data_IF_924634288468
#
_entry.id   IF_924634288468
#
_cell.length_a   1.000
_cell.length_b   1.000
_cell.length_c   1.000
_cell.angle_alpha   90.00
_cell.angle_beta   90.00
_cell.angle_gamma   90.00
#
_symmetry.space_group_name_H-M   'P 1'
#
loop_
_entity.id
_entity.type
_entity.pdbx_description
1 polymer ?
#
# COMPACT_ATOMS: atom_id res chain seq x y z
N UNK A 1 30.97 -20.48 -1.23
CA UNK A 1 32.13 -20.14 -2.12
C UNK A 1 32.76 -21.20 -3.35
N UNK A 2 32.16 -22.41 -2.37
CA UNK A 2 33.27 -23.29 -3.08
C UNK A 2 32.27 -24.46 -4.23
N UNK A 3 31.15 -23.90 -4.45
CA UNK A 3 29.96 -24.09 -5.64
C UNK A 3 30.24 -23.59 -6.83
N UNK A 4 30.92 -22.81 -7.10
CA UNK A 4 30.82 -21.58 -8.03
C UNK A 4 32.14 -22.07 -8.94
N UNK A 5 33.46 -22.97 -8.50
CA UNK A 5 34.28 -23.70 -9.33
C UNK A 5 34.57 -24.67 -10.12
N UNK A 6 33.31 -25.51 -9.53
CA UNK A 6 32.93 -26.97 -9.99
C UNK A 6 32.17 -26.75 -11.34
N UNK A 7 31.75 -25.74 -11.93
CA UNK A 7 30.85 -26.12 -13.08
C UNK A 7 31.52 -25.42 -14.34
N UNK A 8 32.41 -24.89 -13.85
CA UNK A 8 33.75 -23.85 -15.16
C UNK A 8 34.68 -24.98 -15.98
N UNK A 9 34.82 -26.35 -15.31
CA UNK A 9 35.77 -27.57 -15.38
C UNK A 9 35.05 -28.44 -16.16
N UNK A 10 34.18 -28.30 -16.42
CA UNK A 10 33.47 -29.96 -16.98
C UNK A 10 32.94 -29.05 -18.54
N UNK A 11 33.57 -28.05 -19.23
CA UNK A 11 33.01 -27.60 -20.45
C UNK A 11 34.35 -27.37 -21.65
N UNK A 12 35.20 -28.51 -21.71
CA UNK A 12 36.28 -28.76 -22.58
C UNK A 12 35.64 -29.40 -23.92
N UNK A 13 35.63 -28.55 -25.02
CA UNK A 13 35.11 -29.27 -26.19
C UNK A 13 35.58 -30.49 -27.05
N UNK A 14 35.12 -31.17 -27.64
CA UNK A 14 35.25 -32.15 -28.92
C UNK A 14 33.89 -31.15 -29.96
N UNK A 15 34.50 -31.03 -31.28
CA UNK A 15 33.64 -29.79 -32.45
C UNK A 15 32.57 -30.14 -33.11
N UNK A 16 32.06 -31.81 -32.67
CA UNK A 16 30.92 -32.18 -33.46
C UNK A 16 29.51 -32.42 -32.83
N UNK A 17 29.40 -31.73 -31.75
CA UNK A 17 28.41 -32.15 -31.18
C UNK A 17 27.91 -30.70 -30.28
N UNK A 18 27.95 -29.53 -31.22
CA UNK A 18 28.09 -27.91 -30.84
C UNK A 18 26.31 -27.45 -30.71
N UNK A 19 25.58 -28.25 -31.17
CA UNK A 19 23.85 -27.88 -31.31
C UNK A 19 23.17 -28.52 -30.43
N UNK A 20 23.56 -29.48 -29.21
CA UNK A 20 22.98 -29.83 -28.54
C UNK A 20 23.20 -29.71 -27.02
N UNK A 21 24.52 -29.42 -27.09
CA UNK A 21 25.57 -29.05 -25.90
C UNK A 21 24.89 -27.59 -25.59
N UNK A 22 25.33 -26.54 -26.43
CA UNK A 22 24.73 -25.58 -26.59
C UNK A 22 23.32 -24.96 -25.84
N UNK A 23 22.38 -26.02 -26.18
CA UNK A 23 20.69 -26.18 -25.65
C UNK A 23 21.17 -26.52 -24.62
N UNK A 24 21.23 -27.34 -23.88
CA UNK A 24 21.87 -27.65 -22.67
C UNK A 24 22.47 -26.77 -21.65
N UNK A 25 23.28 -26.21 -22.20
CA UNK A 25 24.13 -24.97 -21.66
C UNK A 25 23.49 -24.20 -21.32
N UNK A 26 22.74 -23.50 -22.33
CA UNK A 26 21.30 -22.52 -22.00
C UNK A 26 20.08 -22.81 -20.90
N UNK A 27 20.14 -23.91 -21.06
CA UNK A 27 19.02 -24.61 -20.12
C UNK A 27 19.24 -24.85 -18.90
N UNK A 28 20.72 -25.29 -18.49
CA UNK A 28 21.40 -25.30 -17.18
C UNK A 28 21.44 -23.76 -17.02
N UNK A 29 21.93 -22.17 -17.65
CA UNK A 29 21.92 -21.21 -17.27
C UNK A 29 20.67 -20.89 -16.95
N UNK A 30 19.54 -20.56 -17.82
CA UNK A 30 18.31 -20.45 -17.37
C UNK A 30 17.68 -20.79 -15.94
N UNK A 31 18.07 -22.41 -15.89
CA UNK A 31 17.77 -22.78 -14.19
C UNK A 31 18.36 -22.28 -13.39
N UNK A 32 19.78 -22.35 -13.89
CA UNK A 32 20.62 -21.45 -12.58
C UNK A 32 20.42 -20.14 -12.60
N UNK A 33 19.63 -19.00 -13.33
CA UNK A 33 19.05 -18.23 -13.23
C UNK A 33 17.84 -17.85 -12.24
N UNK A 34 17.14 -18.92 -13.00
CA UNK A 34 15.65 -19.23 -11.98
C UNK A 34 15.67 -19.57 -10.40
N UNK A 35 17.14 -20.15 -10.02
CA UNK A 35 17.27 -20.37 -8.77
C UNK A 35 18.00 -19.23 -8.16
N UNK A 36 18.36 -18.26 -8.80
CA UNK A 36 19.02 -17.74 -7.93
C UNK A 36 18.03 -16.72 -7.37
N UNK A 37 16.66 -16.93 -7.63
CA UNK A 37 15.17 -15.89 -6.97
C UNK A 37 14.20 -16.33 -6.52
N UNK A 38 14.79 -17.15 -5.43
CA UNK A 38 13.68 -17.99 -4.41
C UNK A 38 14.20 -17.06 -3.06
N UNK A 39 13.34 -15.54 -2.96
CA UNK A 39 13.43 -14.76 -1.72
C UNK A 39 12.09 -15.84 -1.39
N UNK A 40 12.10 -15.80 -0.12
CA UNK A 40 10.97 -16.40 0.68
C UNK A 40 9.80 -14.94 0.58
N UNK A 41 8.87 -15.05 0.03
CA UNK A 41 7.84 -13.82 0.09
C UNK A 41 7.18 -14.27 0.99
N UNK A 42 8.12 -13.07 2.27
CA UNK A 42 7.30 -13.25 3.49
C UNK A 42 6.12 -12.01 3.40
N UNK A 43 5.08 -12.33 4.00
CA UNK A 43 3.71 -11.52 3.34
C UNK A 43 3.32 -10.32 3.98
N UNK A 44 3.75 -10.38 4.89
CA UNK A 44 4.34 -9.16 6.01
C UNK A 44 4.92 -8.16 5.19
N UNK A 45 4.94 -6.71 5.10
CA UNK A 45 5.52 -5.58 4.73
C UNK A 45 7.40 -5.93 5.65
N UNK A 46 7.89 -6.77 5.48
CA UNK A 46 8.79 -6.93 6.85
C UNK A 46 9.92 -6.91 5.54
N UNK A 47 11.29 -6.22 5.80
CA UNK A 47 12.42 -5.76 5.55
C UNK A 47 13.37 -6.28 6.70
N UNK A 48 14.01 -6.82 6.75
CA UNK A 48 14.97 -7.39 7.85
C UNK A 48 14.00 -7.46 9.33
N UNK A 49 14.60 -6.68 9.89
CA UNK A 49 13.91 -6.50 11.32
C UNK A 49 12.91 -5.39 11.63
N UNK A 50 12.60 -4.97 10.57
CA UNK A 50 11.41 -3.48 10.20
C UNK A 50 10.25 -4.41 9.76
N UNK A 51 9.10 -4.35 10.33
CA UNK A 51 8.15 -3.86 9.75
C UNK A 51 7.07 -2.59 9.25
N UNK A 52 6.71 -2.32 7.88
CA UNK A 52 6.22 -1.34 7.46
C UNK A 52 5.19 -0.96 7.47
N UNK A 53 4.56 -0.95 8.15
CA UNK A 53 2.90 -0.43 8.68
C UNK A 53 2.11 -0.35 7.67
N UNK A 54 1.36 -1.06 7.24
CA UNK A 54 0.28 -0.85 6.61
C UNK A 54 -0.67 0.68 6.55
N UNK A 55 -0.25 2.13 5.89
CA UNK A 55 -1.09 3.53 6.43
C UNK A 55 -2.01 3.65 5.89
N UNK A 56 -2.97 4.54 6.49
CA UNK A 56 -4.31 4.90 6.53
C UNK A 56 -4.11 5.79 5.01
N UNK A 57 -3.59 6.52 4.76
CA UNK A 57 -3.45 7.57 3.98
C UNK A 57 -2.92 7.27 2.55
N UNK A 58 -2.41 6.42 2.83
CA UNK A 58 -1.63 5.88 1.36
C UNK A 58 -1.38 4.18 1.16
N UNK A 59 -1.02 3.51 -0.21
CA UNK A 59 -0.85 2.01 -0.14
C UNK A 59 0.61 2.18 0.71
N UNK A 60 1.12 0.89 1.25
CA UNK A 60 2.59 0.69 2.16
C UNK A 60 3.27 -0.09 1.17
N UNK A 61 4.51 -0.28 0.68
CA UNK A 61 5.33 -0.31 -0.01
C UNK A 61 5.32 -2.35 -0.36
N UNK A 62 4.59 -3.19 0.21
CA UNK A 62 4.71 -4.42 0.45
C UNK A 62 3.92 -4.70 -0.69
N UNK A 63 4.06 -6.17 -1.13
CA UNK A 63 3.48 -6.79 -2.00
C UNK A 63 2.93 -8.13 -0.92
N UNK A 64 1.51 -8.42 -0.83
CA UNK A 64 1.40 -9.35 0.32
C UNK A 64 -0.26 -9.91 -0.66
N UNK A 65 -0.41 -10.78 0.18
CA UNK A 65 -2.33 -11.33 -0.07
C UNK A 65 -2.84 -10.65 1.64
N UNK A 66 -3.49 -9.41 1.14
CA UNK A 66 -4.08 -8.98 2.06
C UNK A 66 -5.68 -8.50 2.02
N UNK A 67 -6.48 -7.86 2.87
CA UNK A 67 -7.11 -6.91 2.78
C UNK A 67 -7.31 -5.92 4.06
N UNK A 68 -7.76 -5.03 3.48
CA UNK A 68 -8.45 -3.81 4.08
C UNK A 68 -9.68 -3.79 4.10
N UNK A 69 -10.53 -4.16 5.43
CA UNK A 69 -11.84 -4.18 5.45
C UNK A 69 -12.43 -3.99 7.30
N UNK A 70 -12.76 -2.82 8.00
CA UNK A 70 -13.54 -1.60 7.02
C UNK A 70 -11.84 -0.53 6.73
N UNK A 71 -11.99 0.14 6.09
CA UNK A 71 -10.88 1.61 6.44
C UNK A 71 -12.35 2.97 6.55
N UNK A 72 -12.45 2.83 7.56
CA UNK A 72 -13.60 3.57 7.83
C UNK A 72 -12.62 5.55 8.19
N UNK A 73 -13.47 6.22 7.79
CA UNK A 73 -13.30 7.51 8.10
C UNK A 73 -14.27 8.81 7.51
N UNK A 74 -14.19 9.59 9.32
CA UNK A 74 -15.15 10.69 9.39
C UNK A 74 -14.44 12.15 8.60
N UNK A 75 -14.92 13.06 7.81
CA UNK A 75 -14.23 14.24 7.46
C UNK A 75 -15.50 15.45 7.29
N UNK A 76 -15.16 16.50 7.63
CA UNK A 76 -15.31 17.72 7.47
C UNK A 76 -14.63 18.79 6.32
N UNK A 77 -15.36 19.07 5.34
CA UNK A 77 -14.60 19.85 4.38
C UNK A 77 -15.10 20.64 3.81
N UNK A 78 -14.79 21.92 3.72
CA UNK A 78 -15.73 23.11 2.86
C UNK A 78 -15.66 23.10 1.37
N UNK A 79 -17.11 23.10 1.03
CA UNK A 79 -17.64 24.12 -0.41
C UNK A 79 -17.57 24.65 -0.40
N UNK A 80 -17.90 25.26 -1.91
CA UNK A 80 -18.36 26.87 -2.03
C UNK A 80 -19.39 27.35 -1.17
N UNK A 81 -20.34 26.86 -0.60
CA UNK A 81 -21.53 27.45 -0.61
C UNK A 81 -21.95 26.89 1.62
N UNK A 82 -21.07 25.71 1.35
CA UNK A 82 -21.38 25.07 2.82
C UNK A 82 -19.96 23.81 3.36
N UNK A 83 -20.35 23.55 4.51
CA UNK A 83 -19.38 22.37 4.86
C UNK A 83 -19.85 20.87 4.40
N UNK A 84 -19.96 20.18 4.29
CA UNK A 84 -20.42 18.87 4.18
C UNK A 84 -19.51 17.98 4.95
N UNK A 85 -20.02 16.86 5.84
CA UNK A 85 -19.91 16.09 6.54
C UNK A 85 -20.01 14.74 5.65
N UNK A 86 -18.94 13.80 5.74
CA UNK A 86 -18.36 12.69 5.26
C UNK A 86 -17.92 11.89 5.75
N UNK A 87 -18.92 10.87 5.87
CA UNK A 87 -18.49 9.45 6.44
C UNK A 87 -18.20 8.26 5.07
N UNK A 88 -17.08 7.67 5.31
CA UNK A 88 -16.24 7.26 3.92
C UNK A 88 -16.31 5.92 4.70
N UNK A 89 -16.05 4.45 4.08
CA UNK A 89 -15.83 3.01 4.27
C UNK A 89 -15.02 2.56 3.03
N UNK A 90 -14.18 2.56 2.76
CA UNK A 90 -12.93 1.87 1.99
C UNK A 90 -12.87 0.40 2.70
N UNK A 91 -12.73 -0.21 1.43
CA UNK A 91 -12.14 -1.71 1.77
C UNK A 91 -10.94 -1.83 0.32
N UNK A 92 -10.14 -2.59 0.37
CA UNK A 92 -8.88 -3.20 -0.57
C UNK A 92 -8.14 -4.65 -0.37
N UNK A 93 -8.35 -5.05 -1.63
CA UNK A 93 -8.23 -6.57 -1.66
C UNK A 93 -6.64 -7.00 -2.37
N UNK A 94 -5.67 -7.40 -1.76
CA UNK A 94 -4.56 -7.39 -2.86
C UNK A 94 -4.18 -8.96 -2.91
N UNK A 95 -3.87 -9.57 -3.78
CA UNK A 95 -3.64 -11.37 -4.04
C UNK A 95 -2.69 -11.10 -4.98
N UNK A 96 -1.71 -12.17 -4.52
CA UNK A 96 -0.55 -12.53 -5.31
C UNK A 96 -0.48 -13.09 -6.25
N UNK A 97 0.31 -12.30 -7.34
CA UNK A 97 0.43 -13.41 -8.62
C UNK A 97 1.79 -14.17 -8.81
N UNK A 98 2.45 -13.51 -8.39
CA UNK A 98 3.57 -14.02 -8.11
C UNK A 98 4.70 -13.83 -6.54
N UNK A 99 5.43 -14.34 -6.50
CA UNK A 99 6.18 -13.70 -5.23
C UNK A 99 6.27 -12.07 -4.70
N UNK A 100 6.17 -11.58 -5.99
CA UNK A 100 6.79 -10.28 -5.96
C UNK A 100 5.62 -9.06 -6.90
N UNK A 101 4.79 -9.67 -7.12
CA UNK A 101 3.45 -9.17 -7.75
C UNK A 101 2.36 -9.37 -7.44
N UNK A 102 1.23 -8.71 -6.61
CA UNK A 102 0.19 -8.59 -7.05
C UNK A 102 -1.26 -7.98 -7.19
N UNK A 103 -2.04 -8.33 -7.58
CA UNK A 103 -3.15 -7.40 -8.23
C UNK A 103 -4.27 -7.15 -6.72
N UNK A 104 -4.69 -5.98 -7.51
CA UNK A 104 -5.24 -5.20 -6.61
C UNK A 104 -6.80 -5.17 -7.04
N UNK A 105 -7.78 -4.87 -5.83
CA UNK A 105 -9.04 -4.45 -6.17
C UNK A 105 -9.54 -3.52 -5.09
N UNK A 106 -9.74 -1.96 -5.08
CA UNK A 106 -10.41 -1.48 -4.42
C UNK A 106 -11.43 -0.23 -4.27
N UNK A 107 -12.28 0.05 -4.04
CA UNK A 107 -13.58 0.63 -3.77
C UNK A 107 -13.97 0.97 -2.28
N UNK A 108 -15.27 1.17 -2.80
CA UNK A 108 -15.82 2.09 -1.09
C UNK A 108 -17.57 2.38 -0.80
N UNK A 109 -17.71 2.87 0.27
CA UNK A 109 -19.18 3.45 0.49
C UNK A 109 -19.13 4.78 0.87
N UNK A 110 -19.47 5.89 0.19
CA UNK A 110 -19.77 6.93 0.99
C UNK A 110 -20.76 7.86 1.24
N UNK A 111 -20.91 8.38 2.62
CA UNK A 111 -22.09 9.15 2.46
C UNK A 111 -21.55 10.84 3.43
N UNK A 112 -22.43 11.18 2.48
CA UNK A 112 -22.24 12.76 2.75
C UNK A 112 -23.87 13.49 3.37
N UNK A 113 -23.84 14.25 4.40
CA UNK A 113 -24.71 14.97 4.68
C UNK A 113 -23.97 16.46 4.36
N UNK A 114 -25.24 16.95 3.83
CA UNK A 114 -25.71 18.58 2.66
C UNK A 114 -26.49 19.14 3.82
N UNK A 115 -26.43 20.64 3.96
CA UNK A 115 -27.29 21.48 4.58
C UNK A 115 -28.87 20.89 4.40
N UNK A 116 -29.03 20.81 3.24
CA UNK A 116 -30.18 20.27 2.52
C UNK A 116 -30.81 19.05 2.11
N UNK A 117 -30.34 17.91 3.11
CA UNK A 117 -30.44 16.57 2.70
C UNK A 117 -28.94 15.91 3.18
N UNK A 118 -29.43 14.44 3.09
CA UNK A 118 -27.88 13.60 2.12
C UNK A 118 -27.98 12.71 1.05
N UNK A 119 -27.01 12.42 0.55
CA UNK A 119 -26.13 11.51 -0.23
C UNK A 119 -25.94 10.46 0.26
N UNK A 120 -25.21 9.49 -0.53
CA UNK A 120 -24.74 7.90 -0.20
C UNK A 120 -24.84 7.30 -1.61
N UNK A 121 -23.74 6.44 -1.76
CA UNK A 121 -23.61 5.32 -2.82
C UNK A 121 -22.04 4.92 -2.50
N UNK A 122 -21.76 4.08 -3.75
CA UNK A 122 -20.77 3.48 -3.92
C UNK A 122 -19.14 4.31 -4.77
N UNK A 123 -18.17 4.37 -4.08
CA UNK A 123 -17.33 5.07 -4.42
C UNK A 123 -16.78 4.40 -5.86
N UNK A 124 -16.15 5.16 -6.67
CA UNK A 124 -15.25 4.73 -7.76
C UNK A 124 -14.12 3.17 -7.59
N UNK A 125 -14.67 2.15 -8.39
CA UNK A 125 -13.91 0.78 -8.21
C UNK A 125 -12.82 0.73 -8.76
N UNK A 126 -11.41 0.70 -8.68
CA UNK A 126 -9.96 0.83 -9.01
C UNK A 126 -9.50 -0.97 -9.39
N UNK A 127 -8.94 -1.38 -10.31
CA UNK A 127 -8.50 -2.50 -10.45
C UNK A 127 -6.55 -2.35 -10.75
N UNK A 128 -6.00 -2.99 -10.19
CA UNK A 128 -4.55 -2.62 -10.03
C UNK A 128 -3.91 -3.79 -9.88
N UNK A 129 -2.12 -3.77 -10.32
CA UNK A 129 -1.12 -4.45 -10.18
C UNK A 129 -0.16 -3.28 -9.46
N UNK A 130 0.63 -4.23 -8.30
CA UNK A 130 1.68 -3.87 -7.79
C UNK A 130 2.48 -5.01 -7.71
N UNK A 131 3.56 -4.02 -8.06
CA UNK A 131 5.37 -4.39 -8.43
C UNK A 131 6.50 -4.27 -7.14
N UNK A 132 6.98 -5.28 -6.17
CA UNK A 132 7.96 -5.44 -5.28
C UNK A 132 9.16 -5.13 -6.28
N UNK A 133 9.79 -4.07 -6.82
CA UNK A 133 11.03 -3.90 -7.08
C UNK A 133 12.22 -3.78 -6.60
N UNK A 134 12.20 -3.46 -4.96
CA UNK A 134 13.46 -3.61 -4.48
C UNK A 134 13.11 -4.25 -2.78
N UNK A 135 13.94 -4.59 -2.65
CA UNK A 135 14.03 -5.50 -1.23
C UNK A 135 15.19 -5.33 -0.37
N UNK A 136 15.96 -4.58 0.45
CA UNK A 136 17.19 -5.25 0.85
C UNK A 136 16.81 -4.94 2.53
N UNK A 137 16.48 -6.45 3.00
CA UNK A 137 16.76 -6.49 4.16
C UNK A 137 17.74 -6.05 5.39
N UNK A 138 19.39 -5.84 5.05
CA UNK A 138 19.89 -5.77 5.44
C UNK A 138 19.90 -4.18 5.94
N UNK A 139 19.58 -3.10 5.32
CA UNK A 139 19.51 -1.90 5.39
C UNK A 139 17.59 -1.43 5.71
N UNK A 140 16.75 -2.44 5.95
CA UNK A 140 15.26 -2.35 5.89
C UNK A 140 15.08 -1.61 4.90
N UNK A 141 15.25 -1.81 3.80
CA UNK A 141 14.63 -0.68 2.31
C UNK A 141 13.68 -1.44 1.89
N UNK A 142 12.78 -1.04 1.57
CA UNK A 142 11.05 -2.03 0.38
C UNK A 142 10.94 -0.31 -0.63
N UNK A 143 10.69 -1.30 -2.06
CA UNK A 143 10.34 0.06 -2.86
C UNK A 143 9.24 -0.92 -3.99
N UNK A 144 8.19 -0.47 -3.86
CA UNK A 144 7.42 -1.37 -5.25
C UNK A 144 6.83 0.26 -5.75
N UNK A 145 6.16 -0.20 -7.09
CA UNK A 145 5.77 0.47 -8.09
C UNK A 145 4.44 -0.41 -8.58
N UNK A 146 2.99 0.84 -8.90
CA UNK A 146 1.84 0.11 -8.82
C UNK A 146 1.57 1.15 -10.34
N UNK A 147 0.51 0.63 -11.06
CA UNK A 147 -0.20 0.68 -12.21
C UNK A 147 -1.38 0.00 -11.66
N UNK A 148 -2.79 1.20 -11.53
CA UNK A 148 -4.21 0.84 -11.25
C UNK A 148 -5.07 1.55 -12.37
N UNK A 149 -6.07 1.15 -12.71
CA UNK A 149 -7.09 1.56 -13.70
C UNK A 149 -8.45 1.81 -12.65
N UNK A 150 -8.88 3.12 -12.77
CA UNK A 150 -10.43 3.31 -11.94
C UNK A 150 -11.23 2.88 -13.43
N UNK A 151 -12.19 2.47 -12.88
CA UNK A 151 -13.32 2.29 -14.40
C UNK A 151 -13.94 3.27 -14.19
N UNK A 152 -14.44 3.76 -15.37
CA UNK A 152 -15.58 4.54 -15.19
C UNK A 152 -16.70 4.05 -14.98
N UNK A 153 -17.43 5.51 -14.66
CA UNK A 153 -19.10 5.05 -14.42
C UNK A 153 -19.22 4.11 -13.57
N UNK A 154 -18.36 3.43 -12.66
CA UNK A 154 -18.32 2.43 -11.54
C UNK A 154 -18.81 3.16 -9.88
N UNK A 155 -18.85 4.44 -9.53
CA UNK A 155 -18.69 5.11 -8.76
C UNK A 155 -20.50 6.09 -8.72
N UNK A 156 -21.20 6.10 -7.74
CA UNK A 156 -22.30 6.58 -7.93
C UNK A 156 -22.28 8.77 -7.62
N UNK A 157 -23.23 9.03 -8.79
CA UNK A 157 -23.15 10.38 -8.87
C UNK A 157 -23.92 11.17 -7.75
N UNK A 158 -23.99 10.74 -6.91
CA UNK A 158 -24.75 11.30 -5.47
C UNK A 158 -23.37 11.75 -4.65
N UNK A 159 -22.34 10.96 -5.01
CA UNK A 159 -21.14 11.72 -3.55
C UNK A 159 -19.82 11.80 -4.74
N UNK A 160 -20.55 12.61 -5.84
CA UNK A 160 -19.30 12.36 -6.71
C UNK A 160 -18.35 11.69 -7.42
N UNK A 161 -18.70 10.25 -7.38
CA UNK A 161 -17.69 9.16 -7.82
C UNK A 161 -17.91 8.79 -9.19
N UNK A 162 -19.14 9.32 -9.91
CA UNK A 162 -19.36 9.49 -11.53
C UNK A 162 -18.37 10.04 -12.03
N UNK A 163 -17.09 8.99 -12.85
CA UNK A 163 -15.71 9.95 -13.18
C UNK A 163 -15.71 9.10 -14.41
N UNK A 164 -14.80 9.76 -15.51
CA UNK A 164 -14.33 8.68 -16.41
C UNK A 164 -13.15 7.80 -15.72
N UNK A 165 -12.81 6.98 -16.92
CA UNK A 165 -11.56 6.36 -16.33
C UNK A 165 -10.49 7.13 -15.98
N UNK A 166 -9.20 6.66 -15.24
CA UNK A 166 -7.94 6.83 -14.95
C UNK A 166 -7.33 6.11 -14.41
N UNK A 167 -6.31 6.48 -15.32
CA UNK A 167 -4.88 5.31 -14.68
C UNK A 167 -4.18 6.21 -13.48
N UNK A 168 -3.60 5.08 -12.62
CA UNK A 168 -2.91 5.91 -11.85
C UNK A 168 -1.52 4.79 -11.51
N UNK A 169 -0.57 5.45 -11.49
CA UNK A 169 1.27 5.01 -11.72
C UNK A 169 1.64 5.55 -10.45
N UNK A 170 2.09 4.98 -9.68
CA UNK A 170 2.85 5.07 -8.56
C UNK A 170 3.89 4.68 -7.71
N UNK A 171 4.78 4.94 -6.98
CA UNK A 171 5.48 4.36 -6.56
C UNK A 171 5.53 4.67 -5.05
N UNK A 172 5.81 3.69 -3.95
CA UNK A 172 5.54 3.51 -2.66
C UNK A 172 6.71 3.08 -2.04
N UNK A 173 7.74 3.18 -0.86
CA UNK A 173 8.46 3.14 -0.58
C UNK A 173 9.00 3.35 1.12
N UNK A 174 9.35 2.50 1.94
CA UNK A 174 9.97 2.06 2.82
C UNK A 174 11.63 2.23 3.25
N UNK A 175 12.29 2.91 4.50
CA UNK A 175 13.30 2.61 4.88
C UNK A 175 13.28 2.59 6.60
N UNK A 176 13.52 1.99 7.23
CA UNK A 176 13.77 2.03 8.60
C UNK A 176 15.38 1.90 8.85
N UNK A 177 15.53 2.61 9.94
CA UNK A 177 17.01 3.24 10.51
C UNK A 177 17.44 2.26 11.43
N UNK A 178 17.06 0.81 11.83
CA UNK A 178 17.74 -0.19 12.42
C UNK A 178 19.36 -0.62 11.81
N UNK A 179 19.59 -0.17 10.77
CA UNK A 179 21.34 -0.41 10.32
C UNK A 179 21.97 0.88 10.76
N UNK A 180 21.21 1.60 11.49
CA UNK A 180 22.46 2.93 12.08
C UNK A 180 23.49 1.98 13.33
N UNK A 181 24.45 3.30 13.23
CA UNK A 181 25.49 2.79 14.05
C UNK A 181 25.07 3.15 15.73
N UNK A 182 26.06 2.14 16.33
CA UNK A 182 25.64 2.54 17.60
C UNK A 182 25.55 3.82 18.27
N UNK A 183 26.20 4.82 17.71
CA UNK A 183 26.20 6.22 18.02
C UNK A 183 24.61 7.02 17.99
N UNK A 184 23.88 6.56 16.77
CA UNK A 184 22.77 6.99 16.88
C UNK A 184 21.48 5.78 17.12
N UNK A 185 21.95 5.02 17.96
CA UNK A 185 21.20 3.70 18.08
C UNK A 185 19.80 4.14 18.68
N UNK A 186 19.71 5.44 19.24
CA UNK A 186 18.33 6.11 19.36
C UNK A 186 17.36 6.61 18.16
N UNK A 187 17.59 6.23 17.18
CA UNK A 187 17.05 6.68 15.79
C UNK A 187 16.78 5.35 15.26
N UNK A 188 17.50 4.43 15.69
CA UNK A 188 16.99 2.65 15.13
C UNK A 188 15.08 2.35 15.10
N UNK A 189 14.59 3.12 16.59
CA UNK A 189 13.31 2.55 16.06
C UNK A 189 12.71 3.53 15.04
N UNK A 190 12.69 4.15 14.42
CA UNK A 190 12.14 4.59 13.52
C UNK A 190 12.44 4.81 12.13
N UNK A 191 10.89 4.77 11.28
CA UNK A 191 11.05 4.38 9.77
C UNK A 191 10.20 5.80 9.37
N UNK A 192 10.63 5.53 8.33
CA UNK A 192 10.00 6.24 7.08
C UNK A 192 9.46 5.47 6.07
N UNK A 193 7.91 5.34 5.49
CA UNK A 193 7.26 5.26 4.46
C UNK A 193 6.66 6.01 3.63
N UNK A 194 6.71 6.19 2.36
CA UNK A 194 6.13 6.96 1.42
C UNK A 194 5.03 6.43 0.12
N UNK A 195 4.52 7.71 -0.60
CA UNK A 195 3.75 6.97 -1.62
C UNK A 195 4.39 8.21 -2.70
N UNK A 196 3.94 8.25 -3.86
CA UNK A 196 4.05 9.18 -5.06
C UNK A 196 3.11 8.45 -6.10
N UNK A 197 1.76 9.06 -6.72
CA UNK A 197 0.98 8.36 -7.53
C UNK A 197 0.26 9.49 -8.19
N UNK A 198 0.31 9.33 -9.34
CA UNK A 198 -0.01 10.22 -10.28
C UNK A 198 -1.56 9.55 -11.05
N UNK A 199 -2.53 10.26 -10.82
CA UNK A 199 -3.85 9.97 -11.22
C UNK A 199 -3.97 10.62 -12.47
N UNK A 200 -3.69 10.40 -13.49
CA UNK A 200 -4.50 11.00 -15.04
C UNK A 200 -5.73 11.03 -15.68
N UNK A 201 -6.56 11.69 -15.43
CA UNK A 201 -8.32 10.93 -16.28
C UNK A 201 -8.02 10.62 -17.59
N UNK A 202 -8.48 10.09 -18.13
CA UNK A 202 -9.14 9.39 -19.66
C UNK A 202 -10.11 9.75 -20.30
N UNK A 203 -10.71 11.02 -19.62
CA UNK A 203 -12.08 11.77 -20.29
C UNK A 203 -12.10 12.89 -19.75
N UNK A 204 -13.43 13.49 -20.22
CA UNK A 204 -13.25 15.16 -20.25
C UNK A 204 -14.48 15.27 -18.56
N UNK A 205 -14.48 14.51 -18.20
CA UNK A 205 -15.34 14.32 -16.76
C UNK A 205 -16.41 13.44 -16.51
N UNK A 206 -17.13 13.40 -15.34
CA UNK A 206 -18.36 12.75 -14.45
C UNK A 206 -19.66 13.54 -14.42
N UNK A 207 -20.33 13.23 -13.43
CA UNK A 207 -21.32 14.08 -12.75
C UNK A 207 -21.19 13.84 -11.52
N UNK A 208 -21.91 14.62 -10.81
CA UNK A 208 -21.73 15.15 -9.67
C UNK A 208 -23.16 15.31 -8.86
N UNK A 209 -23.77 15.66 -7.69
CA UNK A 209 -24.50 16.35 -7.29
C UNK A 209 -24.20 17.73 -6.78
N UNK A 210 -24.80 18.71 -6.96
CA UNK A 210 -24.05 19.85 -6.13
C UNK A 210 -25.58 20.35 -5.38
N UNK A 211 -25.32 21.28 -4.13
CA UNK A 211 -26.65 21.71 -3.20
C UNK A 211 -27.14 22.48 -3.78
N UNK A 212 -28.38 22.97 -4.03
CA UNK A 212 -29.25 24.06 -4.04
C UNK A 212 -29.40 24.60 -3.23
N UNK A 213 -28.83 25.32 -2.16
CA UNK A 213 -29.48 26.08 -0.87
C UNK A 213 -30.91 27.07 -1.20
N UNK A 214 -30.85 27.49 -2.14
CA UNK A 214 -32.10 28.43 -2.47
C UNK A 214 -33.50 27.22 -2.91
N UNK A 215 -33.35 26.26 -3.32
CA UNK A 215 -34.57 25.42 -3.77
C UNK A 215 -34.86 24.22 -2.55
N UNK A 216 -33.65 23.94 -1.71
CA UNK A 216 -33.55 22.74 -0.67
C UNK A 216 -33.36 21.60 -1.69
N UNK A 217 -32.36 21.88 -3.01
CA UNK A 217 -32.79 20.22 -4.00
C UNK A 217 -31.21 20.30 -4.42
N UNK A 218 -30.95 18.80 -4.60
CA UNK A 218 -29.60 18.88 -5.67
C UNK A 218 -29.69 18.87 -7.05
N UNK A 219 -28.73 19.23 -7.78
CA UNK A 219 -28.97 19.61 -9.28
C UNK A 219 -27.49 18.92 -9.36
N UNK A 220 -27.94 17.71 -10.61
CA UNK A 220 -26.79 16.76 -11.51
C UNK A 220 -25.70 18.36 -12.21
N UNK A 221 -24.76 18.26 -11.86
CA UNK A 221 -23.83 18.76 -12.81
C UNK A 221 -22.75 18.38 -13.46
N UNK A 222 -22.23 18.82 -13.89
CA UNK A 222 -20.69 18.33 -14.79
C UNK A 222 -19.91 18.37 -13.69
N UNK A 223 -19.23 17.32 -13.12
CA UNK A 223 -17.60 17.61 -12.34
C UNK A 223 -16.53 16.54 -13.57
N UNK A 224 -15.79 18.52 -13.27
CA UNK A 224 -14.72 18.08 -14.45
C UNK A 224 -13.34 17.04 -13.52
N UNK A 225 -13.18 16.46 -14.60
CA UNK A 225 -11.68 15.26 -13.91
C UNK A 225 -10.78 16.09 -14.38
N UNK A 226 -10.06 16.35 -13.15
CA UNK A 226 -8.69 16.81 -12.67
C UNK A 226 -7.33 16.06 -12.57
N UNK A 227 -6.41 15.73 -13.55
CA UNK A 227 -4.96 15.21 -13.34
C UNK A 227 -5.10 15.16 -11.58
N UNK A 228 -4.62 14.52 -10.84
CA UNK A 228 -3.66 14.67 -9.36
C UNK A 228 -2.92 14.00 -8.87
N UNK A 229 -1.80 14.27 -8.23
CA UNK A 229 -0.79 14.39 -7.41
C UNK A 229 -1.07 14.18 -6.27
N UNK A 230 -1.22 12.37 -5.68
CA UNK A 230 -1.31 12.43 -4.51
C UNK A 230 0.31 11.75 -3.89
N UNK A 231 0.56 12.21 -2.91
CA UNK A 231 1.95 12.22 -2.31
C UNK A 231 1.65 12.21 -1.13
N UNK A 232 2.59 11.68 0.23
CA UNK A 232 2.57 11.45 1.34
C UNK A 232 3.78 10.57 1.75
N UNK A 233 4.38 10.96 3.17
CA UNK A 233 4.97 10.47 4.12
C UNK A 233 4.28 9.63 4.90
N UNK A 234 4.92 8.93 5.99
CA UNK A 234 4.55 8.56 7.53
C UNK A 234 6.04 8.21 7.83
N UNK A 235 5.92 8.40 9.38
CA UNK A 235 7.14 8.64 10.27
C UNK A 235 6.38 7.61 11.13
N UNK A 236 7.20 6.75 11.49
CA UNK A 236 6.72 5.09 12.25
C UNK A 236 7.71 5.31 13.57
N UNK A 237 7.10 4.75 14.81
CA UNK A 237 8.53 4.52 15.82
C UNK A 237 7.87 2.69 16.07
N UNK A 238 8.71 1.71 15.91
CA UNK A 238 8.48 1.05 16.43
C UNK A 238 8.86 0.56 17.81
N UNK A 239 8.17 -0.13 18.49
CA UNK A 239 7.98 -0.75 20.03
C UNK A 239 8.85 -1.37 20.37
N UNK A 240 9.07 -2.38 19.12
CA UNK A 240 10.23 -3.82 18.75
C UNK A 240 11.72 -3.22 18.63
N UNK A 241 11.72 -2.00 18.41
CA UNK A 241 13.20 -1.72 18.87
C UNK A 241 13.43 -1.71 20.34
N UNK A 242 12.74 -0.77 20.37
CA UNK A 242 12.41 -0.04 22.19
C UNK A 242 12.30 -1.26 23.15
N UNK A 243 11.35 -2.27 23.29
CA UNK A 243 12.15 -3.83 23.66
C UNK A 243 13.04 -4.21 23.92
N UNK A 244 13.40 -4.02 22.74
CA UNK A 244 15.41 -4.92 22.67
C UNK A 244 16.53 -4.16 23.03
N UNK A 245 16.27 -2.96 23.30
CA UNK A 245 16.96 -2.29 24.18
C UNK A 245 16.74 -2.02 25.79
N UNK A 246 15.55 -2.27 26.33
CA UNK A 246 15.52 -2.43 27.72
C UNK A 246 15.37 -4.17 28.65
N UNK A 247 14.99 -5.30 27.93
CA UNK A 247 14.60 -6.51 28.30
C UNK A 247 15.89 -7.46 28.30
N UNK A 248 17.20 -7.08 27.56
CA UNK A 248 18.13 -8.01 27.22
C UNK A 248 17.57 -9.30 27.41
N UNK A 249 16.64 -9.86 26.83
CA UNK A 249 15.97 -11.44 26.28
C UNK A 249 16.36 -11.66 25.01
N UNK A 250 16.02 -12.74 24.93
CA UNK A 250 16.55 -13.28 23.32
C UNK A 250 15.87 -12.37 22.16
N UNK A 251 16.38 -12.25 21.38
CA UNK A 251 15.44 -11.45 20.01
C UNK A 251 14.30 -12.35 19.68
N UNK A 252 13.20 -11.47 19.77
CA UNK A 252 11.76 -12.01 18.99
C UNK A 252 12.00 -11.90 17.52
N UNK A 253 12.06 -13.19 16.93
CA UNK A 253 12.49 -13.49 16.15
C UNK A 253 11.69 -12.30 14.43
N UNK A 254 10.84 -11.64 14.91
CA UNK A 254 9.68 -11.32 13.88
C UNK A 254 9.33 -10.03 14.64
N UNK A 255 9.14 -8.96 13.81
CA UNK A 255 8.62 -7.11 14.75
C UNK A 255 7.01 -7.07 14.52
N UNK A 256 6.75 -8.53 15.06
CA UNK A 256 5.07 -8.18 15.35
C UNK A 256 4.71 -8.19 16.77
N UNK A 257 3.77 -8.15 17.06
CA UNK A 257 2.55 -7.76 18.64
C UNK A 257 3.29 -6.99 19.18
N UNK A 258 3.13 -5.39 18.26
CA UNK A 258 3.37 -4.26 18.90
C UNK A 258 3.11 -3.42 18.59
N UNK A 259 2.97 -2.21 19.37
CA UNK A 259 2.12 -0.91 18.86
C UNK A 259 3.54 -0.01 18.02
N UNK A 260 2.79 0.52 17.11
CA UNK A 260 3.82 1.73 16.19
C UNK A 260 2.99 2.99 16.56
N UNK A 261 3.29 4.02 17.25
CA UNK A 261 2.76 4.95 16.93
C UNK A 261 3.09 5.95 15.35
N UNK A 262 2.30 6.93 15.03
CA UNK A 262 2.98 7.41 13.62
C UNK A 262 2.21 8.81 13.60
N UNK A 263 2.60 9.10 12.13
CA UNK A 263 2.75 10.41 11.95
C UNK A 263 2.37 10.27 10.57
N UNK A 264 1.57 10.68 10.02
CA UNK A 264 1.17 10.49 8.20
C UNK A 264 1.32 11.95 7.74
N UNK A 265 1.44 11.85 6.62
CA UNK A 265 1.65 13.93 5.94
C UNK A 265 0.63 13.38 4.62
N UNK A 266 -0.46 13.82 4.36
CA UNK A 266 -0.93 13.44 2.89
C UNK A 266 -1.21 14.97 2.03
N UNK A 267 -1.10 14.71 1.06
CA UNK A 267 -1.15 15.54 0.09
C UNK A 267 -1.66 15.10 -1.22
N UNK A 268 -2.71 16.11 -1.70
CA UNK A 268 -3.59 15.49 -2.90
C UNK A 268 -3.23 17.18 -3.87
N UNK A 269 -2.94 17.15 -5.06
CA UNK A 269 -2.06 18.38 -5.36
C UNK A 269 -3.12 18.07 -6.76
N UNK A 270 -4.39 18.11 -7.34
CA UNK A 270 -5.37 18.60 -8.21
C UNK A 270 -4.69 19.87 -8.85
N UNK A 271 -4.12 19.47 -10.32
CA UNK A 271 -3.77 20.05 -11.83
C UNK A 271 -4.42 21.35 -11.24
N UNK A 272 -3.99 22.44 -10.98
CA UNK A 272 -4.98 23.89 -11.00
C UNK A 272 -5.44 24.44 -9.97
N UNK A 273 -5.86 23.72 -9.04
CA UNK A 273 -6.46 23.56 -8.19
C UNK A 273 -5.26 23.76 -6.33
N UNK A 274 -5.93 24.35 -5.36
CA UNK A 274 -5.53 24.06 -4.25
C UNK A 274 -5.07 22.60 -3.75
N UNK A 275 -3.95 22.19 -3.08
CA UNK A 275 -3.14 21.23 -3.02
C UNK A 275 -4.21 20.59 -1.36
N UNK A 276 -4.52 19.90 -1.39
CA UNK A 276 -5.33 19.76 0.09
C UNK A 276 -4.41 19.10 1.16
N UNK A 277 -3.98 19.25 2.34
CA UNK A 277 -3.22 19.11 3.14
C UNK A 277 -3.53 18.43 4.44
N UNK A 278 -3.02 17.19 5.16
CA UNK A 278 -3.45 16.69 6.03
C UNK A 278 -2.06 16.19 7.13
N UNK A 279 -1.91 16.45 8.50
CA UNK A 279 -1.32 15.23 9.42
C UNK A 279 -1.72 14.78 9.99
N UNK A 280 -1.63 13.58 10.52
CA UNK A 280 -2.45 12.55 10.70
C UNK A 280 -1.86 11.77 11.87
N UNK A 281 -1.67 12.34 13.15
CA UNK A 281 -0.85 11.39 14.04
C UNK A 281 -1.74 10.34 14.84
N UNK A 282 -1.65 9.44 14.80
CA UNK A 282 -2.41 8.31 14.77
C UNK A 282 -1.42 6.74 15.26
N UNK A 283 -2.23 5.77 16.11
CA UNK A 283 -1.31 4.61 16.28
C UNK A 283 -1.94 3.18 15.32
N UNK A 284 -1.04 2.43 15.35
CA UNK A 284 -1.42 0.86 14.87
C UNK A 284 -1.15 0.04 16.11
N UNK A 285 -1.75 -1.19 16.10
CA UNK A 285 -1.23 -2.29 16.96
C UNK A 285 -1.23 -3.35 15.90
N UNK A 286 -0.07 -3.97 15.61
CA UNK A 286 0.23 -5.22 14.68
C UNK A 286 0.25 -6.33 15.22
N UNK A 287 -0.72 -7.23 15.00
CA UNK A 287 -0.86 -8.73 15.57
C UNK A 287 -0.57 -9.56 14.28
N UNK A 288 -0.16 -10.92 14.49
CA UNK A 288 0.50 -11.60 13.33
C UNK A 288 -0.37 -11.86 12.13
N UNK A 289 -2.26 -11.92 12.60
CA UNK A 289 -2.80 -12.35 11.67
C UNK A 289 -3.23 -11.01 10.85
N UNK A 290 -3.58 -9.60 11.68
CA UNK A 290 -4.25 -8.84 11.27
C UNK A 290 -3.01 -7.16 11.90
N UNK A 291 -3.68 -6.40 11.70
CA UNK A 291 -3.56 -4.81 12.27
C UNK A 291 -4.64 -3.80 12.02
N UNK A 292 -4.85 -3.26 13.46
CA UNK A 292 -5.58 -2.50 13.62
C UNK A 292 -5.16 -1.31 13.96
N UNK A 293 -5.42 0.10 12.97
CA UNK A 293 -4.91 1.73 13.16
C UNK A 293 -6.07 1.79 13.35
N UNK A 294 -5.64 3.92 13.90
CA UNK A 294 -6.27 4.66 14.24
C UNK A 294 -5.35 6.17 14.36
N UNK A 295 -5.95 7.09 13.60
CA UNK A 295 -5.58 7.96 13.39
C UNK A 295 -6.85 9.76 13.34
N UNK A 296 -6.10 10.57 13.97
CA UNK A 296 -6.79 11.68 13.84
C UNK A 296 -6.53 12.99 12.76
N UNK A 297 -7.26 13.38 11.55
CA UNK A 297 -7.06 13.69 10.84
C UNK A 297 -7.06 15.38 10.88
N UNK A 298 -6.02 16.28 10.48
CA UNK A 298 -5.90 17.85 11.09
C UNK A 298 -5.63 18.30 9.96
N UNK A 299 -6.42 19.21 9.56
CA UNK A 299 -6.04 19.76 7.87
C UNK A 299 -4.91 20.80 8.44
N UNK A 300 -3.94 21.00 7.56
CA UNK A 300 -3.15 21.61 7.66
C UNK A 300 -3.21 23.00 6.71
N UNK A 301 -4.40 22.82 5.63
CA UNK A 301 -4.83 24.12 4.95
C UNK A 301 -6.16 24.25 4.95
N UNK A 302 -7.17 25.25 4.60
CA UNK A 302 -8.10 24.82 4.36
C UNK A 302 -8.48 24.44 3.21
N UNK A 303 -8.06 24.60 2.23
CA UNK A 303 -8.16 22.76 1.05
C UNK A 303 -8.45 21.63 1.91
N UNK A 304 -7.97 21.16 3.05
CA UNK A 304 -7.97 19.49 4.03
C UNK A 304 -8.77 19.65 4.85
N UNK A 305 -9.89 20.95 4.75
CA UNK A 305 -11.01 20.56 6.23
C UNK A 305 -11.09 21.99 6.64
N UNK A 306 -11.58 21.89 7.45
CA UNK A 306 -12.16 23.09 8.57
C UNK A 306 -12.09 22.30 10.00
N UNK A 307 -12.22 20.95 10.32
CA UNK A 307 -12.14 20.52 11.94
C UNK A 307 -11.58 19.08 11.42
N UNK A 308 -10.70 19.09 12.68
CA UNK A 308 -10.38 17.18 12.50
C UNK A 308 -11.17 16.55 12.25
N UNK A 309 -10.93 15.91 11.81
CA UNK A 309 -11.56 14.42 11.26
C UNK A 309 -10.71 13.09 12.02
N UNK A 310 -11.26 11.75 11.35
CA UNK A 310 -10.99 10.44 12.34
C UNK A 310 -10.76 9.66 11.08
N UNK A 311 -10.18 8.89 11.29
CA UNK A 311 -9.91 7.23 10.25
C UNK A 311 -9.88 6.05 11.32
N UNK A 312 -9.93 5.40 11.19
CA UNK A 312 -9.65 3.93 11.85
C UNK A 312 -9.98 2.75 10.66
N UNK A 313 -8.66 1.69 10.53
CA UNK A 313 -8.43 0.66 9.76
C UNK A 313 -8.48 -0.87 10.35
N UNK A 314 -8.64 -1.80 9.19
CA UNK A 314 -8.66 -3.39 9.84
C UNK A 314 -8.03 -3.75 8.82
N UNK A 315 -6.66 -4.13 8.60
CA UNK A 315 -5.92 -4.94 7.61
C UNK A 315 -5.90 -5.97 8.47
N UNK A 316 -5.98 -7.49 6.94
CA UNK A 316 -5.73 -8.59 7.28
C UNK A 316 -5.21 -9.07 6.40
N UNK A 317 -4.06 -9.83 7.17
CA UNK A 317 -2.98 -10.83 6.79
C UNK A 317 -3.49 -12.17 6.08
N UNK A 318 -4.16 -12.53 5.04
CA UNK A 318 -4.70 -13.38 4.36
C UNK A 318 -3.78 -14.55 4.57
N UNK A 319 -3.01 -14.47 4.25
CA UNK A 319 -1.86 -15.85 3.68
C UNK A 319 -1.87 -16.40 5.02
N UNK A 320 -1.94 -15.37 6.51
CA UNK A 320 -1.65 -16.13 7.64
C UNK A 320 -3.32 -16.29 8.11
N UNK A 321 -4.00 -15.59 7.88
CA UNK A 321 -5.32 -16.03 8.39
C UNK A 321 -6.03 -17.26 7.20
N UNK A 322 -5.49 -17.62 6.35
CA UNK A 322 -6.45 -18.78 5.25
C UNK A 322 -5.17 -19.31 4.64
N UNK A 323 -4.27 -20.07 5.04
CA UNK A 323 -2.99 -20.46 4.49
C UNK A 323 -2.83 -21.45 3.24
N UNK A 324 -4.63 -21.87 3.39
CA UNK A 324 -4.96 -22.63 2.67
C UNK A 324 -5.16 -22.42 1.54
N UNK A 325 -5.90 -21.19 1.38
CA UNK A 325 -5.71 -20.50 -0.28
C UNK A 325 -5.08 -19.10 -0.55
N UNK A 326 -4.32 -18.65 0.65
CA UNK A 326 -3.64 -17.47 0.48
C UNK A 326 -2.03 -17.74 0.87
N UNK A 327 -1.20 -16.99 0.12
CA UNK A 327 0.53 -17.19 0.52
C UNK A 327 1.23 -17.84 -0.46
N UNK A 328 0.05 -18.56 -1.66
CA UNK A 328 0.36 -19.44 -2.51
C UNK A 328 0.25 -18.37 -3.82
N UNK A 329 1.32 -17.71 -4.36
CA UNK A 329 1.21 -17.23 -5.63
C UNK A 329 0.31 -18.04 -6.76
N UNK A 330 -0.08 -16.78 -7.22
CA UNK A 330 -1.43 -18.14 -8.54
C UNK A 330 -0.76 -18.61 -10.06
N UNK A 331 -0.02 -18.06 -10.22
CA UNK A 331 1.36 -17.69 -11.31
C UNK A 331 2.48 -18.80 -11.48
N UNK A 332 2.93 -19.10 -10.20
CA UNK A 332 4.12 -19.80 -9.41
C UNK A 332 3.79 -20.85 -8.40
N UNK A 333 3.49 -22.08 -9.16
CA UNK A 333 3.04 -23.29 -8.75
C UNK A 333 3.83 -23.76 -7.65
N UNK A 334 4.96 -23.46 -7.37
CA UNK A 334 5.78 -23.64 -6.38
C UNK A 334 5.24 -22.84 -5.18
N UNK A 335 4.84 -24.22 -4.42
CA UNK A 335 4.53 -23.78 -2.83
C UNK A 335 5.87 -23.17 -1.68
N UNK A 336 5.28 -21.63 -1.16
CA UNK A 336 6.34 -21.46 -0.08
C UNK A 336 7.04 -22.36 0.94
N UNK A 337 8.26 -22.34 0.54
CA UNK A 337 8.77 -23.42 1.14
C UNK A 337 8.66 -23.29 3.13
N UNK A 338 8.27 -24.23 3.86
CA UNK A 338 7.91 -24.38 4.65
C UNK A 338 7.80 -22.98 5.25
N UNK A 339 7.07 -21.71 5.81
CA UNK A 339 6.84 -21.22 6.68
C UNK A 339 6.57 -21.82 8.32
N UNK A 340 7.86 -22.22 8.64
CA UNK A 340 7.87 -22.90 9.88
C UNK A 340 7.42 -21.52 10.71
N UNK A 341 6.54 -21.32 11.01
CA UNK A 341 6.14 -20.26 12.30
C UNK A 341 6.81 -21.43 13.70
N UNK A 342 8.14 -21.22 14.14
CA UNK A 342 8.40 -21.37 15.45
C UNK A 342 8.08 -20.44 16.19
N UNK A 343 6.59 -21.49 17.33
CA UNK A 343 5.50 -21.15 18.23
C UNK A 343 7.18 -20.34 19.26
#
# INVERSE_FOLDING_TARGET
>A
MALHFAVLSSCSMSVQSAGNNMRKCASILAMAALSVWTQSARAHGIAGNRYFNGTMTFDDPAVADEAIVPDFSYLSYPTQDSNVLENRINWSFARLLTPTLAATLDSGWVHQNWPIGHTSGFDKTSLGLKYEAFRDNKHEALASVSLAWGIAHSGAVGVGADAPNTIQAGVTFGKGFGDLPDSLSWLRPFAITGAIVDEEPMGQGGRAFAPNLATGTFLNVSSPAVQTLHWGFSIQYSTFYLTRRFDGGPPKEEPLNQWVPLVEFRFDSPRGQKTVATANPGVAYVAVTWQASAEIILPMNHAGGNSPGFRAQMLLFLDDLIPSVFGKPLLTGAPPENRQIAW
#
